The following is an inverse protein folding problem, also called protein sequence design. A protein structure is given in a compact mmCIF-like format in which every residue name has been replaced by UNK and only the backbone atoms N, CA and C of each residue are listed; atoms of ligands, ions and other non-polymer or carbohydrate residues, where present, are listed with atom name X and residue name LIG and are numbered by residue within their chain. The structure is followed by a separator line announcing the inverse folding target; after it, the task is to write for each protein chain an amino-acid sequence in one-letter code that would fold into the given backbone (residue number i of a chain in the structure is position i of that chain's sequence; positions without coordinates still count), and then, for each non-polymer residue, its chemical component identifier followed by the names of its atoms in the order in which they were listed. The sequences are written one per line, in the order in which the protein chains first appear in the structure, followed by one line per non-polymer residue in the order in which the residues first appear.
data_IF_169815561711
#
_entry.id   IF_169815561711
#
_cell.length_a   1.000
_cell.length_b   1.000
_cell.length_c   1.000
_cell.angle_alpha   90.00
_cell.angle_beta   90.00
_cell.angle_gamma   90.00
#
_symmetry.space_group_name_H-M   'P 1'
#
loop_
_entity.id
_entity.type
_entity.pdbx_description
1 polymer ?
#
# COMPACT_ATOMS: atom_id res chain seq x y z
N UNK A 1 -26.51 -4.58 -44.63
CA UNK A 1 -25.44 -3.43 -44.62
C UNK A 1 -24.59 -3.48 -43.40
N UNK A 2 -23.52 -4.47 -43.30
CA UNK A 2 -22.14 -4.79 -42.42
C UNK A 2 -21.74 -3.48 -42.23
N UNK A 3 -22.69 -2.50 -40.74
CA UNK A 3 -21.71 -1.38 -40.42
C UNK A 3 -20.16 -2.65 -39.87
N UNK A 4 -18.94 -1.86 -40.82
CA UNK A 4 -17.75 -2.07 -40.27
C UNK A 4 -17.37 -2.09 -39.03
N UNK A 5 -17.23 -2.87 -38.48
CA UNK A 5 -16.67 -2.62 -37.01
C UNK A 5 -15.12 -2.18 -36.73
N UNK A 6 -15.17 -1.10 -36.30
CA UNK A 6 -13.68 0.06 -37.13
C UNK A 6 -12.73 -0.87 -36.06
N UNK A 7 -11.63 -1.18 -36.17
CA UNK A 7 -10.47 -1.08 -35.17
C UNK A 7 -10.46 -0.38 -33.86
N UNK A 8 -10.89 0.82 -33.84
CA UNK A 8 -10.83 1.79 -33.34
C UNK A 8 -12.31 1.45 -32.08
N UNK A 9 -13.17 1.17 -32.22
CA UNK A 9 -14.29 0.73 -31.29
C UNK A 9 -14.06 -0.29 -30.61
N UNK A 10 -13.74 -1.22 -31.49
CA UNK A 10 -13.23 -2.91 -30.50
C UNK A 10 -11.98 -2.80 -29.99
N UNK A 11 -11.08 -1.83 -30.30
CA UNK A 11 -9.88 -1.97 -29.13
C UNK A 11 -10.30 -1.53 -27.94
N UNK A 12 -10.74 -0.20 -27.47
CA UNK A 12 -11.02 0.28 -26.25
C UNK A 12 -11.89 -0.83 -25.53
N UNK A 13 -12.84 -1.04 -25.77
CA UNK A 13 -14.32 -2.38 -25.51
C UNK A 13 -13.16 -3.62 -24.93
N UNK A 14 -12.19 -3.99 -26.23
CA UNK A 14 -11.50 -5.46 -25.77
C UNK A 14 -10.52 -4.84 -24.45
N UNK A 15 -10.13 -4.17 -24.81
CA UNK A 15 -8.92 -3.60 -23.43
C UNK A 15 -9.97 -3.64 -22.02
N UNK A 16 -10.85 -3.01 -22.07
CA UNK A 16 -11.84 -2.63 -20.88
C UNK A 16 -12.10 -4.29 -19.99
N UNK A 17 -12.67 -4.85 -21.38
CA UNK A 17 -13.22 -6.28 -20.59
C UNK A 17 -12.26 -6.93 -20.32
N UNK A 18 -10.59 -6.91 -20.80
CA UNK A 18 -9.73 -7.67 -20.55
C UNK A 18 -9.28 -7.16 -18.89
N UNK A 19 -9.28 -5.63 -18.68
CA UNK A 19 -8.98 -5.33 -17.41
C UNK A 19 -10.05 -5.92 -16.13
N UNK A 20 -11.36 -5.52 -16.84
CA UNK A 20 -12.12 -5.99 -15.50
C UNK A 20 -11.74 -7.78 -15.62
N UNK A 21 -11.98 -8.66 -16.31
CA UNK A 21 -11.71 -9.68 -16.22
C UNK A 21 -9.97 -9.87 -14.80
N UNK A 22 -9.16 -9.52 -15.38
CA UNK A 22 -7.61 -9.49 -14.87
C UNK A 22 -8.18 -9.03 -13.04
N UNK A 23 -8.90 -7.97 -12.85
CA UNK A 23 -9.10 -7.67 -11.37
C UNK A 23 -10.64 -8.17 -11.07
N UNK A 24 -10.75 -9.02 -11.51
CA UNK A 24 -12.26 -10.23 -11.25
C UNK A 24 -11.19 -11.58 -10.40
N UNK A 25 -10.22 -11.77 -10.95
CA UNK A 25 -9.19 -13.02 -10.51
C UNK A 25 -8.37 -12.62 -9.96
N UNK A 26 -8.16 -11.19 -10.00
CA UNK A 26 -6.96 -10.84 -8.79
C UNK A 26 -7.95 -10.74 -7.55
N UNK A 27 -9.24 -10.49 -7.59
CA UNK A 27 -10.49 -10.05 -6.60
C UNK A 27 -10.15 -11.39 -5.70
N UNK A 28 -10.70 -12.93 -6.43
CA UNK A 28 -10.65 -13.85 -5.93
C UNK A 28 -9.59 -14.32 -5.30
N UNK A 29 -8.30 -14.26 -6.37
CA UNK A 29 -7.70 -15.06 -5.62
C UNK A 29 -7.05 -13.96 -4.30
N UNK A 30 -7.02 -12.86 -4.38
CA UNK A 30 -7.13 -12.30 -2.79
C UNK A 30 -7.89 -12.81 -2.07
N UNK A 31 -8.88 -13.06 -2.02
CA UNK A 31 -9.92 -13.43 -1.12
C UNK A 31 -8.99 -14.98 -0.79
N UNK A 32 -9.00 -15.55 -1.81
CA UNK A 32 -8.79 -17.57 -1.63
C UNK A 32 -7.25 -17.04 -0.60
N UNK A 33 -6.29 -16.50 -0.98
CA UNK A 33 -5.10 -16.04 -0.30
C UNK A 33 -5.17 -15.67 1.18
N UNK A 34 -6.12 -14.85 1.43
CA UNK A 34 -6.53 -13.93 2.67
C UNK A 34 -6.82 -15.02 3.82
N UNK A 35 -7.67 -15.94 3.16
CA UNK A 35 -8.61 -16.99 4.05
C UNK A 35 -7.25 -18.20 4.05
N UNK A 36 -6.32 -18.70 3.20
CA UNK A 36 -5.40 -19.45 3.20
C UNK A 36 -3.96 -18.91 4.17
N UNK A 37 -3.69 -17.80 3.59
CA UNK A 37 -2.79 -17.09 4.96
C UNK A 37 -3.43 -16.97 6.37
N UNK A 38 -4.46 -16.75 6.74
CA UNK A 38 -5.03 -16.10 7.68
C UNK A 38 -4.31 -16.68 9.20
N UNK A 39 -4.19 -17.31 9.29
CA UNK A 39 -3.42 -18.21 10.63
C UNK A 39 -1.89 -17.53 10.50
N UNK A 40 -1.16 -17.40 9.00
CA UNK A 40 0.40 -17.00 8.83
C UNK A 40 0.28 -15.23 9.93
N UNK A 41 -1.03 -14.74 8.95
CA UNK A 41 -1.25 -13.33 9.44
C UNK A 41 -1.52 -13.20 10.70
N UNK A 42 -1.80 -13.46 11.46
CA UNK A 42 -2.59 -13.77 12.90
C UNK A 42 -1.18 -14.07 13.42
N UNK A 43 -0.02 -14.97 13.06
CA UNK A 43 1.42 -14.98 13.96
C UNK A 43 2.17 -13.94 13.83
N UNK A 44 1.94 -12.82 12.38
CA UNK A 44 2.75 -11.94 12.20
C UNK A 44 2.41 -10.93 13.37
N UNK A 45 1.12 -10.45 13.08
CA UNK A 45 0.70 -9.66 14.43
C UNK A 45 1.04 -10.05 16.01
N UNK A 46 0.90 -10.93 15.76
CA UNK A 46 0.89 -11.73 17.53
C UNK A 46 2.90 -11.28 17.35
N UNK A 47 4.15 -11.38 16.68
CA UNK A 47 5.51 -11.41 16.68
C UNK A 47 5.16 -10.09 16.82
N UNK A 48 4.72 -9.28 16.02
CA UNK A 48 4.64 -7.39 16.00
C UNK A 48 4.42 -7.70 17.00
N UNK A 49 3.48 -7.57 18.03
CA UNK A 49 2.95 -7.06 19.50
C UNK A 49 4.26 -7.33 20.09
N UNK A 50 4.80 -8.52 19.87
CA UNK A 50 6.12 -8.34 20.70
C UNK A 50 7.30 -7.56 20.48
N UNK A 51 7.54 -7.48 19.53
CA UNK A 51 8.52 -6.26 19.00
C UNK A 51 8.32 -5.73 19.84
N UNK A 52 6.29 -4.75 19.93
CA UNK A 52 6.23 -3.29 20.25
C UNK A 52 6.46 -3.71 21.91
N UNK A 53 6.35 -4.39 22.05
CA UNK A 53 6.49 -4.83 24.42
C UNK A 53 7.82 -4.45 24.24
N UNK A 54 8.58 -5.35 23.35
CA UNK A 54 10.78 -5.14 23.96
C UNK A 54 10.88 -3.77 23.58
N UNK A 55 10.13 -3.41 22.46
CA UNK A 55 10.46 -2.10 22.32
C UNK A 55 9.93 -0.65 23.23
N UNK A 56 9.01 -1.68 23.77
CA UNK A 56 8.16 -0.44 25.33
C UNK A 56 9.41 -0.54 26.20
N UNK A 57 9.75 -1.56 26.39
CA UNK A 57 10.77 -1.66 27.62
C UNK A 57 12.03 -1.50 27.19
N UNK A 58 12.31 -0.53 26.16
CA UNK A 58 13.61 -0.20 25.36
C UNK A 58 13.29 1.49 25.77
N UNK A 59 12.21 1.82 25.60
CA UNK A 59 11.55 3.06 25.98
C UNK A 59 10.75 3.92 24.56
N UNK A 60 11.07 3.38 23.83
CA UNK A 60 9.90 3.77 22.96
C UNK A 60 8.25 3.60 23.09
N UNK A 61 7.58 4.25 23.05
CA UNK A 61 6.22 4.38 23.08
C UNK A 61 5.51 3.25 21.83
N UNK A 62 4.32 2.48 22.51
CA UNK A 62 3.56 1.51 21.85
C UNK A 62 2.83 2.61 20.59
N UNK A 63 3.04 2.15 19.27
CA UNK A 63 2.01 3.18 18.40
C UNK A 63 1.09 2.85 17.86
N UNK A 64 0.62 1.71 18.51
CA UNK A 64 -0.51 0.60 18.27
C UNK A 64 -2.17 2.02 18.07
N UNK A 65 -2.31 3.11 19.20
CA UNK A 65 -2.85 3.78 19.38
C UNK A 65 -2.81 4.86 17.62
N UNK A 66 -1.85 5.23 17.67
CA UNK A 66 -1.54 6.17 16.22
C UNK A 66 -1.80 5.25 14.72
N UNK A 67 -1.56 3.78 14.75
CA UNK A 67 -1.56 2.97 13.51
C UNK A 67 -3.16 2.74 13.65
N UNK A 68 -4.07 2.30 14.35
CA UNK A 68 -5.39 2.43 14.73
C UNK A 68 -5.71 3.97 14.15
N UNK A 69 -5.86 4.56 14.42
CA UNK A 69 -6.13 6.32 14.14
C UNK A 69 -5.46 6.60 12.78
N UNK A 70 -4.80 6.03 12.11
CA UNK A 70 -4.50 5.98 10.77
C UNK A 70 -4.87 5.25 9.81
N UNK A 71 -5.00 3.35 10.43
CA UNK A 71 -6.54 2.75 9.42
C UNK A 71 -7.73 3.13 9.51
N UNK A 72 -7.88 4.20 10.84
CA UNK A 72 -9.49 4.60 10.74
C UNK A 72 -9.33 5.88 9.79
N UNK A 73 -8.16 6.46 9.48
CA UNK A 73 -8.31 7.43 8.76
C UNK A 73 -8.35 7.65 6.91
N UNK A 74 -7.71 6.43 7.00
CA UNK A 74 -7.47 5.69 5.51
C UNK A 74 -8.93 5.04 5.28
N UNK A 75 -9.14 3.98 6.20
CA UNK A 75 -10.30 3.51 5.95
C UNK A 75 -11.50 4.22 5.36
N UNK A 76 -11.96 5.71 6.28
CA UNK A 76 -13.01 6.71 5.98
C UNK A 76 -12.78 7.18 4.96
N UNK A 77 -11.47 7.85 4.43
CA UNK A 77 -10.76 8.49 3.08
C UNK A 77 -11.06 7.64 1.77
N UNK A 78 -10.86 6.55 1.97
CA UNK A 78 -11.17 5.22 1.17
C UNK A 78 -12.62 5.14 0.80
N UNK A 79 -13.30 4.48 1.42
CA UNK A 79 -14.83 4.90 1.79
C UNK A 79 -15.68 5.85 1.18
N UNK A 80 -15.13 7.14 1.58
CA UNK A 80 -15.68 8.34 0.76
C UNK A 80 -15.39 8.70 -0.69
N UNK A 81 -14.00 8.46 -0.88
CA UNK A 81 -13.08 8.51 -2.54
C UNK A 81 -14.10 7.62 -3.57
N UNK A 82 -14.20 6.23 -2.60
CA UNK A 82 -15.07 5.05 -3.42
C UNK A 82 -16.82 5.30 -4.06
N UNK A 83 -17.04 5.98 -3.00
CA UNK A 83 -18.64 6.41 -3.19
C UNK A 83 -18.96 7.83 -4.20
N UNK A 84 -17.79 8.70 -4.12
CA UNK A 84 -17.52 9.64 -5.07
C UNK A 84 -17.45 9.06 -6.88
N UNK A 85 -16.53 8.57 -6.16
CA UNK A 85 -15.62 8.10 -7.90
C UNK A 85 -17.15 6.88 -8.62
N UNK A 86 -17.51 6.16 -7.81
CA UNK A 86 -19.30 5.46 -8.09
C UNK A 86 -19.98 6.54 -8.79
N UNK A 87 -20.43 7.53 -7.60
CA UNK A 87 -20.95 8.42 -8.29
C UNK A 87 -20.90 9.66 -9.04
N UNK A 88 -19.52 9.62 -9.89
CA UNK A 88 -19.00 9.87 -10.77
C UNK A 88 -19.36 9.32 -11.85
N UNK A 89 -18.78 7.97 -12.06
CA UNK A 89 -18.84 6.70 -13.05
C UNK A 89 -20.75 6.42 -13.45
N UNK A 90 -21.67 6.64 -12.52
CA UNK A 90 -22.92 6.67 -12.28
C UNK A 90 -23.60 7.55 -13.27
N UNK A 91 -22.60 9.31 -12.78
CA UNK A 91 -23.66 9.78 -13.63
C UNK A 91 -22.64 10.05 -15.20
N UNK A 92 -21.76 10.12 -15.36
CA UNK A 92 -20.99 9.87 -16.66
C UNK A 92 -21.69 8.76 -17.63
N UNK A 93 -22.42 7.75 -17.18
CA UNK A 93 -22.60 6.56 -17.81
C UNK A 93 -24.29 7.03 -18.28
N UNK A 94 -24.83 7.56 -17.09
CA UNK A 94 -26.71 8.63 -17.67
C UNK A 94 -26.55 9.42 -18.52
N UNK A 95 -25.21 10.29 -18.39
CA UNK A 95 -25.32 11.34 -19.70
C UNK A 95 -24.82 10.70 -21.16
N UNK A 96 -24.02 9.60 -21.04
CA UNK A 96 -23.45 8.78 -22.03
C UNK A 96 -24.60 8.33 -23.03
N UNK A 97 -25.13 7.22 -21.83
CA UNK A 97 -26.60 5.93 -22.73
C UNK A 97 -28.35 7.21 -22.74
N UNK A 98 -28.09 8.43 -23.09
CA UNK A 98 -29.36 9.47 -23.20
C UNK A 98 -30.64 8.44 -23.26
N UNK A 99 -30.69 7.65 -24.41
CA UNK A 99 -31.84 7.39 -24.77
C UNK A 99 -32.23 5.94 -24.55
N UNK A 100 -32.14 4.94 -23.53
CA UNK A 100 -32.77 4.08 -23.38
C UNK A 100 -32.25 4.47 -21.88
N UNK A 101 -33.77 3.48 -21.15
CA UNK A 101 -34.64 4.03 -19.73
C UNK A 101 -34.35 2.68 -18.76
N UNK A 102 -33.08 2.42 -18.18
CA UNK A 102 -32.93 1.21 -18.01
C UNK A 102 -31.99 0.79 -16.70
N UNK A 103 -32.74 -0.09 -15.31
CA UNK A 103 -31.81 0.36 -14.36
C UNK A 103 -30.44 0.03 -13.89
N UNK A 104 -30.37 -1.05 -15.28
CA UNK A 104 -29.22 -1.59 -15.44
C UNK A 104 -27.73 -0.86 -15.34
N UNK A 105 -27.69 0.91 -15.63
CA UNK A 105 -27.24 1.89 -16.01
C UNK A 105 -26.61 2.03 -14.58
N UNK A 106 -27.52 1.96 -13.45
CA UNK A 106 -26.65 1.97 -12.13
C UNK A 106 -25.85 0.86 -11.54
N UNK A 107 -26.45 -0.42 -11.91
CA UNK A 107 -25.86 -1.71 -11.45
C UNK A 107 -24.48 -1.74 -12.08
N UNK A 108 -23.88 -1.14 -13.24
CA UNK A 108 -22.82 -2.02 -14.11
C UNK A 108 -21.48 -0.98 -13.65
N UNK A 109 -21.72 0.11 -13.50
CA UNK A 109 -20.64 0.61 -12.77
C UNK A 109 -20.17 0.30 -11.39
N UNK A 110 -21.35 0.10 -10.55
CA UNK A 110 -21.02 -0.25 -9.18
C UNK A 110 -20.88 -1.23 -9.40
N UNK A 111 -21.00 -2.73 -9.89
CA UNK A 111 -20.18 -3.96 -10.07
C UNK A 111 -18.87 -3.94 -10.50
N UNK A 112 -18.55 -3.06 -11.30
CA UNK A 112 -17.68 -2.93 -12.63
C UNK A 112 -16.35 -2.12 -11.19
N UNK A 113 -16.80 -1.33 -10.63
CA UNK A 113 -15.86 -0.90 -9.87
C UNK A 113 -15.60 -1.61 -8.24
N UNK A 114 -16.43 -2.51 -7.86
CA UNK A 114 -16.01 -3.38 -6.76
C UNK A 114 -15.13 -4.21 -6.78
N UNK A 115 -14.06 -4.59 -7.98
CA UNK A 115 -13.38 -5.06 -7.74
C UNK A 115 -12.26 -4.41 -7.70
N UNK A 116 -11.99 -3.46 -8.43
CA UNK A 116 -11.34 -2.14 -8.20
C UNK A 116 -11.01 -1.78 -6.72
N UNK A 117 -12.03 -1.18 -6.10
CA UNK A 117 -12.16 -1.16 -4.89
C UNK A 117 -11.46 -2.08 -3.77
N UNK A 118 -11.93 -3.18 -4.04
CA UNK A 118 -11.69 -4.32 -3.06
C UNK A 118 -10.04 -4.35 -2.69
N UNK A 119 -9.43 -4.18 -4.68
CA UNK A 119 -8.02 -4.91 -4.59
C UNK A 119 -7.36 -3.63 -3.93
N UNK A 120 -7.87 -2.44 -4.06
CA UNK A 120 -7.44 -1.13 -3.63
C UNK A 120 -7.35 -1.25 -1.77
N UNK A 121 -8.17 -1.74 -0.96
CA UNK A 121 -8.74 -1.53 -0.04
C UNK A 121 -7.29 -2.90 0.51
N UNK A 122 -6.87 -4.29 -0.27
CA UNK A 122 -5.84 -5.04 0.20
C UNK A 122 -4.53 -4.51 0.31
N UNK A 123 -4.39 -3.47 -1.23
CA UNK A 123 -3.49 -2.82 -1.37
C UNK A 123 -2.96 -2.07 -0.03
N UNK A 124 -4.08 -0.86 0.44
CA UNK A 124 -3.76 -0.03 1.91
C UNK A 124 -3.92 -0.93 2.68
N UNK A 125 -3.88 -2.33 3.03
CA UNK A 125 -3.46 -2.86 4.24
C UNK A 125 -2.10 -3.23 4.20
N UNK A 126 -1.48 -3.51 3.00
CA UNK A 126 -0.62 -4.11 2.71
C UNK A 126 0.76 -2.77 2.94
N UNK A 127 -0.04 -1.69 2.20
CA UNK A 127 0.67 -0.49 2.31
C UNK A 127 1.23 0.14 4.11
N UNK A 128 0.05 -0.08 4.68
CA UNK A 128 0.06 0.71 6.14
C UNK A 128 0.42 -0.43 6.82
N UNK A 129 0.88 -1.79 6.58
CA UNK A 129 1.61 -2.51 7.22
C UNK A 129 3.12 -2.45 7.25
N UNK A 130 3.25 -2.19 5.61
CA UNK A 130 4.50 -2.22 5.26
C UNK A 130 5.27 -1.03 6.09
N UNK A 131 4.39 0.46 6.39
CA UNK A 131 4.83 1.64 6.56
C UNK A 131 4.67 1.36 8.25
N UNK A 132 4.35 0.46 8.84
CA UNK A 132 4.32 0.43 10.49
C UNK A 132 5.54 -0.33 10.03
N UNK A 133 5.83 -1.71 10.00
CA UNK A 133 7.22 -1.91 9.72
C UNK A 133 8.64 -1.31 9.72
N UNK A 134 8.14 -0.58 8.66
CA UNK A 134 9.43 0.42 8.15
C UNK A 134 9.80 1.76 9.74
N UNK A 135 8.44 1.77 9.91
CA UNK A 135 8.81 2.80 11.40
C UNK A 135 9.52 2.20 12.57
N UNK A 136 8.93 0.57 12.92
CA UNK A 136 9.56 -0.16 14.06
C UNK A 136 11.09 -0.12 13.39
N UNK A 137 11.41 -0.11 12.22
CA UNK A 137 13.12 -0.35 11.81
C UNK A 137 14.00 1.02 12.05
N UNK A 138 13.12 2.05 11.98
CA UNK A 138 13.58 3.26 12.17
C UNK A 138 14.09 3.81 13.86
N UNK A 139 12.82 3.20 14.68
CA UNK A 139 13.17 3.22 15.99
C UNK A 139 14.40 2.04 16.57
N UNK A 140 14.12 1.21 16.14
CA UNK A 140 15.51 -0.05 16.50
C UNK A 140 16.70 0.71 16.37
N UNK A 141 16.78 1.41 15.18
CA UNK A 141 18.41 2.13 14.67
C UNK A 141 18.40 3.04 15.22
N UNK A 142 17.50 3.98 16.03
CA UNK A 142 17.60 5.20 16.49
C UNK A 142 18.28 4.87 17.94
N UNK A 143 17.60 3.54 18.35
CA UNK A 143 18.22 2.98 20.10
C UNK A 143 19.61 2.41 19.59
N UNK A 144 20.21 1.42 18.42
CA UNK A 144 21.18 1.26 18.11
C UNK A 144 22.50 2.15 18.29
N UNK A 145 21.78 3.81 17.22
CA UNK A 145 22.90 4.59 17.14
C UNK A 145 23.09 5.35 18.67
N UNK A 146 21.89 5.51 19.27
CA UNK A 146 22.40 5.95 20.62
C UNK A 146 23.03 5.20 21.59
N UNK A 147 23.10 4.07 21.53
CA UNK A 147 23.67 3.12 22.19
C UNK A 147 25.48 3.49 21.98
N UNK A 148 25.55 3.33 20.66
CA UNK A 148 26.85 3.44 19.81
C UNK A 148 27.43 4.98 20.34
N UNK A 149 26.99 5.55 20.53
CA UNK A 149 27.22 7.28 20.83
C UNK A 149 27.50 7.36 21.88
N UNK A 150 26.72 6.91 22.83
CA UNK A 150 27.10 6.18 24.48
C UNK A 150 28.29 5.93 24.42
N UNK A 151 28.91 4.60 23.64
CA UNK A 151 30.07 3.72 24.24
C UNK A 151 31.14 4.65 23.95
N UNK A 152 31.28 5.38 22.51
CA UNK A 152 32.27 6.21 22.46
C UNK A 152 32.53 7.34 23.50
N UNK A 153 31.45 7.98 23.58
CA UNK A 153 31.55 8.67 25.08
C UNK A 153 32.29 8.48 26.44
N UNK A 154 31.63 7.24 26.26
CA UNK A 154 32.27 6.34 27.72
C UNK A 154 33.49 6.49 27.91
N UNK A 155 33.83 5.84 26.02
CA UNK A 155 35.08 5.30 26.30
C UNK A 155 36.23 6.66 26.41
N UNK A 156 35.69 7.94 25.85
CA UNK A 156 36.45 8.88 25.84
C UNK A 156 36.88 9.56 27.06
N UNK A 157 35.66 9.32 28.14
CA UNK A 157 35.70 9.86 29.53
C UNK A 157 36.37 8.70 30.32
N UNK A 158 36.31 7.36 30.53
CA UNK A 158 36.86 6.71 30.67
C UNK A 158 38.82 6.78 30.91
N UNK A 159 39.59 7.03 29.59
CA UNK A 159 40.81 7.26 29.07
C UNK A 159 40.98 8.96 30.37
N UNK A 160 39.76 9.34 30.86
CA UNK A 160 40.28 10.71 31.44
C UNK A 160 40.68 10.56 32.80
N UNK A 161 39.80 9.50 33.85
CA UNK A 161 39.79 9.23 34.74
C UNK A 161 39.58 7.65 35.40
N UNK A 162 40.91 7.19 35.75
CA UNK A 162 41.13 5.49 35.64
C UNK A 162 40.54 4.98 36.99
N UNK A 163 40.45 5.11 37.93
CA UNK A 163 41.04 5.22 39.60
C UNK A 163 39.38 4.72 40.27
N UNK A 164 38.21 4.56 39.94
CA UNK A 164 37.29 4.23 40.42
C UNK A 164 36.17 3.21 39.83
N UNK A 165 36.47 3.27 38.47
CA UNK A 165 35.01 3.00 37.72
C UNK A 165 35.03 1.01 37.53
N UNK A 166 36.01 0.24 37.63
CA UNK A 166 36.20 -0.73 37.20
C UNK A 166 34.85 -1.54 37.90
N UNK A 167 34.15 -1.61 38.78
CA UNK A 167 32.74 -2.45 39.29
C UNK A 167 31.47 -1.91 38.57
N UNK A 168 31.66 -0.85 38.63
CA UNK A 168 30.63 0.10 37.75
C UNK A 168 30.52 -0.45 36.03
N UNK A 169 31.61 -0.39 35.60
CA UNK A 169 32.11 -0.67 34.27
C UNK A 169 31.82 -1.95 33.47
N UNK A 170 32.18 -3.18 34.43
CA UNK A 170 31.47 -4.77 34.73
C UNK A 170 29.74 -4.55 34.68
N UNK A 171 29.26 -4.26 35.61
CA UNK A 171 27.74 -4.22 35.39
C UNK A 171 27.02 -2.95 34.39
N UNK A 172 27.54 -2.67 33.88
CA UNK A 172 27.65 -1.36 33.03
C UNK A 172 27.59 -1.65 31.56
N UNK A 173 28.65 -2.87 31.35
CA UNK A 173 29.02 -3.50 29.84
C UNK A 173 27.96 -4.64 29.70
N UNK A 174 27.82 -5.01 30.76
CA UNK A 174 26.81 -5.93 30.62
C UNK A 174 25.56 -5.76 30.24
N UNK A 175 25.27 -4.73 30.96
CA UNK A 175 23.51 -4.09 30.06
C UNK A 175 23.73 -3.35 29.05
N UNK A 176 24.71 -2.97 28.48
CA UNK A 176 25.32 -2.70 26.83
C UNK A 176 24.97 -3.56 26.07
N UNK A 177 25.57 -4.75 26.10
CA UNK A 177 25.99 -5.87 25.62
C UNK A 177 24.28 -6.02 25.14
N UNK A 178 23.83 -6.29 26.42
CA UNK A 178 22.07 -7.22 26.56
C UNK A 178 21.37 -6.01 25.20
N UNK A 179 21.33 -5.27 25.91
CA UNK A 179 20.41 -3.85 24.93
C UNK A 179 20.75 -4.13 23.69
N UNK A 180 22.25 -4.13 23.19
CA UNK A 180 22.34 -4.49 21.58
C UNK A 180 22.04 -5.65 20.99
N UNK A 181 22.23 -6.44 21.90
CA UNK A 181 21.94 -7.92 21.50
C UNK A 181 20.19 -8.07 21.47
N UNK A 182 19.37 -7.19 22.03
CA UNK A 182 17.98 -6.80 22.12
C UNK A 182 17.30 -7.04 21.00
N UNK A 183 18.79 -5.58 20.48
CA UNK A 183 18.13 -4.33 19.18
C UNK A 183 18.45 -5.36 18.21
N UNK A 184 19.51 -6.02 17.96
CA UNK A 184 20.07 -6.95 16.42
C UNK A 184 19.18 -7.91 16.44
N UNK A 185 18.20 -8.54 17.68
CA UNK A 185 17.11 -9.25 17.56
C UNK A 185 15.48 -8.88 17.42
N UNK A 186 15.70 -7.74 17.40
CA UNK A 186 14.15 -7.17 16.78
C UNK A 186 14.25 -6.84 15.83
N UNK A 187 15.60 -6.59 15.21
CA UNK A 187 15.82 -6.07 13.77
C UNK A 187 15.52 -7.40 12.89
N UNK A 188 16.06 -8.59 13.47
CA UNK A 188 16.13 -9.82 12.48
C UNK A 188 14.51 -10.32 12.78
N UNK A 189 13.59 -10.02 13.58
CA UNK A 189 12.68 -10.12 13.74
C UNK A 189 11.36 -9.56 12.84
N UNK A 190 11.68 -7.73 12.67
CA UNK A 190 11.32 -7.32 12.02
C UNK A 190 11.47 -7.88 10.49
N UNK A 191 12.43 -7.90 9.81
CA UNK A 191 13.40 -8.42 9.12
C UNK A 191 11.93 -9.72 8.66
N UNK A 192 12.25 -10.25 9.63
CA UNK A 192 11.31 -12.01 8.95
C UNK A 192 9.84 -11.67 9.02
N UNK A 193 9.22 -11.28 9.83
CA UNK A 193 8.06 -9.57 9.81
C UNK A 193 7.73 -9.61 8.44
N UNK A 194 8.78 -9.21 7.98
CA UNK A 194 8.57 -8.26 6.38
C UNK A 194 8.71 -9.60 5.87
N UNK A 195 9.16 -10.08 5.52
CA UNK A 195 9.49 -11.46 4.71
C UNK A 195 8.23 -12.33 4.82
N UNK A 196 7.35 -12.82 5.58
CA UNK A 196 6.66 -13.53 5.58
C UNK A 196 5.23 -12.78 4.98
N UNK A 197 5.20 -11.11 5.47
CA UNK A 197 3.72 -10.31 4.53
C UNK A 197 4.27 -10.58 3.55
N UNK A 198 5.40 -9.96 2.97
CA UNK A 198 6.01 -10.28 1.33
C UNK A 198 5.40 -11.34 0.67
N UNK A 199 5.45 -12.54 1.11
CA UNK A 199 5.42 -14.11 1.20
C UNK A 199 3.37 -14.04 0.80
N UNK A 200 2.87 -13.37 1.79
CA UNK A 200 1.78 -13.05 1.48
C UNK A 200 0.78 -12.38 0.76
N UNK A 201 1.59 -11.55 0.49
CA UNK A 201 0.80 -10.33 -0.30
C UNK A 201 1.54 -10.27 -1.70
N UNK A 202 2.53 -10.50 -1.80
CA UNK A 202 4.17 -10.43 -2.99
C UNK A 202 3.67 -10.46 -3.84
N UNK A 203 2.83 -11.50 -4.09
CA UNK A 203 2.30 -12.77 -5.59
C UNK A 203 1.73 -11.89 -6.00
N UNK A 204 0.60 -11.13 -5.42
CA UNK A 204 -0.61 -10.21 -5.33
C UNK A 204 -0.04 -9.20 -5.91
N UNK A 205 0.56 -8.56 -5.19
CA UNK A 205 1.51 -7.37 -5.81
C UNK A 205 2.04 -7.11 -7.10
N UNK A 206 3.18 -8.39 -7.07
CA UNK A 206 3.84 -8.41 -8.56
C UNK A 206 2.51 -8.66 -9.51
N UNK A 207 2.14 -9.17 -9.22
CA UNK A 207 0.88 -9.64 -10.24
C UNK A 207 0.24 -8.34 -10.65
N UNK A 208 -0.51 -7.86 -9.97
CA UNK A 208 -1.16 -6.25 -10.46
C UNK A 208 -0.08 -5.21 -10.75
N UNK A 209 1.38 -5.20 -9.92
CA UNK A 209 2.42 -4.31 -10.72
C UNK A 209 2.46 -4.76 -12.24
N UNK A 210 2.12 -5.80 -12.57
CA UNK A 210 2.69 -6.14 -14.00
C UNK A 210 1.76 -5.91 -14.90
N UNK A 211 0.50 -5.81 -14.37
CA UNK A 211 -0.97 -5.07 -15.39
C UNK A 211 -0.91 -3.50 -15.12
N UNK A 212 -0.34 -2.78 -14.59
CA UNK A 212 -0.24 -1.33 -14.58
C UNK A 212 -0.09 -0.58 -15.93
N UNK A 213 1.26 -1.23 -16.40
CA UNK A 213 1.49 -0.56 -17.79
C UNK A 213 0.34 -1.00 -18.97
N UNK A 214 -0.24 -2.21 -18.76
CA UNK A 214 -1.69 -2.19 -19.94
C UNK A 214 -2.55 -1.02 -19.55
N UNK A 215 -3.09 -0.80 -17.95
CA UNK A 215 -3.95 0.08 -17.27
C UNK A 215 -3.29 1.58 -18.10
N UNK A 216 -2.13 1.68 -18.06
CA UNK A 216 -1.63 2.96 -18.29
C UNK A 216 -1.94 3.16 -20.13
N UNK A 217 -1.34 1.95 -20.89
CA UNK A 217 -1.52 2.18 -21.84
C UNK A 217 -2.78 2.51 -22.52
N UNK A 218 -3.92 1.66 -22.03
CA UNK A 218 -5.16 2.22 -22.20
C UNK A 218 -5.87 3.75 -21.92
N UNK A 219 -5.64 3.78 -20.99
CA UNK A 219 -6.04 5.41 -20.62
C UNK A 219 -4.92 6.14 -21.26
N UNK A 220 -4.36 6.14 -21.52
CA UNK A 220 -2.98 6.83 -22.23
C UNK A 220 -3.67 6.81 -24.23
N UNK A 221 -4.49 5.64 -24.38
CA UNK A 221 -4.73 6.35 -25.37
C UNK A 221 -6.36 6.14 -25.90
N UNK A 222 -7.33 6.21 -24.35
CA UNK A 222 -8.30 7.14 -24.24
C UNK A 222 -8.29 8.28 -24.38
N UNK A 223 -7.09 9.51 -23.47
CA UNK A 223 -6.39 10.56 -23.98
C UNK A 223 -6.46 10.99 -25.08
N UNK A 224 -5.11 10.03 -26.11
CA UNK A 224 -5.14 10.55 -26.81
C UNK A 224 -6.02 10.71 -27.87
N UNK A 225 -6.86 9.49 -28.22
CA UNK A 225 -8.42 9.76 -28.56
C UNK A 225 -9.01 11.03 -28.53
N UNK A 226 -9.27 11.15 -27.43
CA UNK A 226 -10.42 12.55 -26.44
C UNK A 226 -9.37 13.47 -27.51
N UNK A 227 -8.09 13.66 -27.63
CA UNK A 227 -6.92 14.79 -27.41
C UNK A 227 -7.27 15.33 -29.31
N UNK A 228 -7.37 13.85 -29.97
CA UNK A 228 -7.05 13.76 -31.80
C UNK A 228 -8.35 13.77 -32.16
N UNK A 229 -9.22 13.40 -31.59
CA UNK A 229 -10.74 12.82 -32.12
C UNK A 229 -11.26 14.37 -32.89
N UNK A 230 -11.64 14.33 -34.20
CA UNK A 230 -12.50 15.19 -34.73
C UNK A 230 -13.73 16.09 -34.50
N UNK A 231 -13.95 15.98 -33.25
CA UNK A 231 -15.54 16.46 -32.72
C UNK A 231 -15.18 17.33 -31.60
N UNK A 232 -14.65 18.62 -31.08
CA UNK A 232 -14.57 19.41 -30.23
C UNK A 232 -15.65 19.30 -29.74
N UNK A 233 -16.97 19.55 -30.39
CA UNK A 233 -18.25 19.80 -29.83
C UNK A 233 -19.37 18.85 -29.16
N UNK A 234 -18.87 17.50 -28.68
CA UNK A 234 -20.12 16.78 -28.66
C UNK A 234 -19.57 15.83 -27.18
N UNK A 235 -18.26 15.52 -27.10
CA UNK A 235 -17.52 14.72 -25.55
C UNK A 235 -17.98 15.73 -24.45
N UNK A 236 -19.02 15.02 -23.63
CA UNK A 236 -19.70 15.70 -22.68
C UNK A 236 -18.62 15.95 -21.35
N UNK A 237 -17.96 16.96 -20.93
CA UNK A 237 -17.36 17.23 -19.50
C UNK A 237 -17.05 16.16 -18.39
N UNK A 238 -18.14 15.49 -18.15
CA UNK A 238 -18.39 14.42 -17.27
C UNK A 238 -17.29 13.07 -17.80
N UNK A 239 -17.02 12.58 -19.02
CA UNK A 239 -16.29 12.66 -19.35
C UNK A 239 -14.95 12.03 -19.20
N UNK A 240 -14.31 14.03 -19.24
CA UNK A 240 -13.11 14.21 -19.34
C UNK A 240 -12.64 14.10 -17.88
N UNK A 241 -14.01 14.84 -16.80
CA UNK A 241 -13.50 13.79 -15.34
C UNK A 241 -13.23 12.88 -14.99
N UNK A 242 -14.40 11.90 -15.55
CA UNK A 242 -13.97 10.73 -14.93
C UNK A 242 -12.72 10.33 -15.44
N UNK A 243 -12.08 10.24 -16.70
CA UNK A 243 -10.81 9.70 -16.93
C UNK A 243 -9.82 10.73 -16.36
N UNK A 244 -9.89 11.76 -15.96
CA UNK A 244 -8.76 12.53 -15.26
C UNK A 244 -8.75 12.00 -13.30
N UNK A 245 -9.97 11.46 -13.13
CA UNK A 245 -10.19 11.01 -11.57
C UNK A 245 -9.33 9.56 -11.65
N UNK A 246 -9.92 9.03 -12.44
CA UNK A 246 -9.30 7.39 -12.57
C UNK A 246 -7.75 7.51 -12.73
N UNK A 247 -7.41 8.11 -13.40
CA UNK A 247 -5.90 8.53 -13.78
C UNK A 247 -5.51 8.81 -12.42
N UNK A 248 -6.00 9.82 -11.97
CA UNK A 248 -5.30 10.36 -10.89
C UNK A 248 -4.96 9.66 -9.58
N UNK A 249 -6.07 8.63 -9.49
CA UNK A 249 -6.06 7.40 -8.16
C UNK A 249 -5.43 6.69 -8.46
N UNK A 250 -4.68 6.23 -9.91
CA UNK A 250 -4.02 5.21 -10.57
C UNK A 250 -2.94 5.88 -10.38
N UNK A 251 -2.26 6.86 -10.72
CA UNK A 251 -0.91 7.89 -10.20
C UNK A 251 -0.68 7.29 -8.91
N UNK A 252 -1.42 8.08 -8.04
CA UNK A 252 -1.18 8.03 -6.53
C UNK A 252 -0.42 6.53 -6.12
N UNK A 253 -1.74 6.00 -6.72
CA UNK A 253 -1.44 4.38 -5.93
C UNK A 253 0.03 4.00 -6.26
N UNK A 254 0.35 3.66 -7.84
CA UNK A 254 1.81 3.46 -7.95
C UNK A 254 2.65 3.79 -7.38
N UNK A 255 2.51 5.54 -7.28
CA UNK A 255 3.44 6.20 -6.49
C UNK A 255 3.56 5.72 -5.22
N UNK A 256 2.37 5.73 -4.47
CA UNK A 256 2.57 5.19 -2.27
C UNK A 256 2.93 3.70 -2.38
N UNK A 257 2.76 3.09 -3.45
CA UNK A 257 3.14 1.11 -3.41
C UNK A 257 5.13 1.47 -3.47
N UNK A 258 5.02 2.80 -4.58
CA UNK A 258 6.81 1.93 -5.10
C UNK A 258 7.39 2.90 -3.48
N UNK A 259 7.12 4.18 -3.02
CA UNK A 259 7.70 4.86 -2.47
C UNK A 259 7.45 4.62 -1.13
N UNK A 260 6.90 3.40 -0.89
CA UNK A 260 6.61 2.81 1.11
C UNK A 260 7.62 1.10 0.94
N UNK A 261 7.59 0.88 -0.49
CA UNK A 261 8.38 -0.19 -0.70
C UNK A 261 9.93 0.25 -0.86
N UNK A 262 10.31 1.12 -1.26
CA UNK A 262 11.66 1.65 -1.34
C UNK A 262 11.83 1.83 0.10
N UNK A 263 11.22 2.73 0.71
CA UNK A 263 11.83 3.43 2.04
C UNK A 263 11.78 2.19 3.12
N UNK A 264 10.80 0.89 3.22
CA UNK A 264 11.10 -0.08 3.73
C UNK A 264 12.18 -0.91 3.12
N UNK A 265 12.66 -1.11 1.85
CA UNK A 265 14.05 -2.08 1.47
C UNK A 265 15.08 -1.27 1.47
N UNK A 266 15.40 -0.17 2.29
CA UNK A 266 17.02 0.25 2.48
C UNK A 266 16.80 0.54 3.75
N UNK A 267 16.47 0.02 4.73
CA UNK A 267 16.29 -0.19 5.92
C UNK A 267 16.46 -1.77 6.45
#
# INVERSE_FOLDING_TARGET
MVSSLSLEALFPFTITLIILEVNIIATITSVIFTIYYNKRIRMCMERLTAVDDTLKELGSPKMYRKMHMLSKRIAIGWTVLSFALNFCDTMSCLIQLREETTSWKFIVPHMYNYCIHTGALVDLVFITFLWYIGTRFDEVKKHMQNLLVRKEHWLRNTWKKPTIIVHQCTLSTNNYKRVLWSSIHLHLELCRIAREWNLVFGIQMAAETAFYPLFGTSMSFYIYNLLTHKYRNVIPVSIWFRVISWTFVFVVKVYIINYICENVSVK
#
